data_IF_158898960699
#
_entry.id   IF_158898960699
#
_cell.length_a   1.000
_cell.length_b   1.000
_cell.length_c   1.000
_cell.angle_alpha   90.00
_cell.angle_beta   90.00
_cell.angle_gamma   90.00
#
_symmetry.space_group_name_H-M   'P 1'
#
loop_
_entity.id
_entity.type
_entity.pdbx_description
1 polymer ?
#
# COMPACT_ATOMS: atom_id res chain seq x y z
N UNK A 1 -7.06 2.62 -20.27
CA UNK A 1 -7.05 1.78 -18.98
C UNK A 1 -6.90 2.40 -17.69
N UNK A 2 -5.77 3.24 -17.12
CA UNK A 2 -5.07 3.99 -15.82
C UNK A 2 -6.45 4.72 -15.03
N UNK A 3 -7.31 5.05 -16.02
CA UNK A 3 -8.52 5.44 -15.34
C UNK A 3 -10.01 5.02 -14.29
N UNK A 4 -9.79 3.73 -15.53
CA UNK A 4 -10.78 3.08 -14.57
C UNK A 4 -9.85 2.13 -13.35
N UNK A 5 -8.66 2.02 -13.61
CA UNK A 5 -7.76 1.59 -12.24
C UNK A 5 -7.97 2.67 -11.27
N UNK A 6 -7.38 3.92 -11.40
CA UNK A 6 -7.77 4.74 -10.42
C UNK A 6 -9.01 4.59 -9.73
N UNK A 7 -10.30 4.66 -11.25
CA UNK A 7 -11.81 4.91 -9.85
C UNK A 7 -11.97 3.47 -9.66
N UNK A 8 -11.19 2.50 -9.97
CA UNK A 8 -11.59 1.03 -9.27
C UNK A 8 -11.12 0.99 -7.52
N UNK A 9 -9.86 1.86 -7.43
CA UNK A 9 -9.29 2.31 -6.24
C UNK A 9 -10.09 2.59 -5.38
N UNK A 10 -10.41 4.15 -5.94
CA UNK A 10 -11.32 4.73 -5.19
C UNK A 10 -12.67 3.71 -4.46
N UNK A 11 -13.04 3.34 -5.30
CA UNK A 11 -14.95 3.26 -5.56
C UNK A 11 -14.67 2.37 -4.39
N UNK A 12 -13.87 1.34 -4.53
CA UNK A 12 -13.87 0.11 -3.09
C UNK A 12 -12.48 0.92 -1.91
N UNK A 13 -12.84 1.50 -1.95
CA UNK A 13 -11.18 2.22 -0.57
C UNK A 13 -10.23 1.23 -0.32
N UNK A 14 -9.38 0.95 -1.70
CA UNK A 14 -8.48 0.17 -1.80
C UNK A 14 -7.20 0.67 -1.04
N UNK A 15 -7.44 2.18 -1.56
CA UNK A 15 -6.18 3.28 -0.83
C UNK A 15 -6.58 3.79 0.47
N UNK A 16 -7.76 2.82 1.68
CA UNK A 16 -7.91 3.77 2.56
C UNK A 16 -7.79 1.92 3.41
N UNK A 17 -7.49 2.17 5.09
CA UNK A 17 -7.54 3.80 5.57
C UNK A 17 -5.72 4.55 4.87
N UNK A 18 -4.61 3.72 4.38
CA UNK A 18 -3.38 3.90 3.91
C UNK A 18 -3.95 3.09 2.51
N UNK A 19 -2.65 3.65 1.55
CA UNK A 19 -2.39 3.11 0.34
C UNK A 19 -1.06 2.19 0.33
N UNK A 20 -1.28 0.84 -0.42
CA UNK A 20 -2.32 0.39 -0.72
C UNK A 20 -2.58 -1.12 -0.44
N UNK A 21 -3.93 -1.73 -0.62
CA UNK A 21 -4.03 -3.01 -0.17
C UNK A 21 -3.52 -3.52 -1.53
N UNK A 22 -2.40 -5.04 -0.91
CA UNK A 22 -1.40 -6.24 -1.89
C UNK A 22 -2.82 -6.57 -2.85
N UNK A 23 -4.13 -7.09 -2.36
CA UNK A 23 -4.89 -7.83 -2.92
C UNK A 23 -6.37 -7.43 -2.44
N UNK A 24 -7.46 -7.12 -3.50
CA UNK A 24 -8.39 -6.91 -3.12
C UNK A 24 -9.63 -7.71 -3.93
N UNK A 25 -10.87 -7.76 -3.49
CA UNK A 25 -11.17 -8.66 -2.47
C UNK A 25 -10.27 -9.31 -1.68
N UNK A 26 -9.97 -9.47 -0.43
CA UNK A 26 -9.00 -10.64 0.48
C UNK A 26 -9.27 -12.25 -0.21
N UNK A 27 -8.84 -12.98 0.11
CA UNK A 27 -9.20 -14.08 -0.18
C UNK A 27 -9.64 -14.84 0.73
N UNK A 28 -10.89 -15.47 0.51
CA UNK A 28 -11.17 -16.24 1.90
C UNK A 28 -10.91 -17.60 1.85
N UNK A 29 -10.89 -18.33 3.01
CA UNK A 29 -10.51 -19.53 3.32
C UNK A 29 -11.77 -20.30 2.72
N UNK A 30 -11.53 -21.42 1.32
CA UNK A 30 -12.53 -22.20 1.30
C UNK A 30 -12.74 -21.92 -0.51
N UNK A 31 -12.50 -20.52 -0.47
CA UNK A 31 -12.89 -20.16 -1.56
C UNK A 31 -11.76 -20.73 -2.78
N UNK A 32 -11.97 -20.84 -4.21
CA UNK A 32 -11.13 -21.50 -5.44
C UNK A 32 -9.74 -20.57 -5.67
N UNK A 33 -9.40 -19.45 -5.14
CA UNK A 33 -8.53 -18.85 -5.04
C UNK A 33 -7.51 -19.11 -3.84
N UNK A 34 -8.00 -19.54 -2.82
CA UNK A 34 -7.27 -20.21 -2.11
C UNK A 34 -6.18 -20.50 -1.69
N UNK A 35 -4.83 -20.47 -1.41
CA UNK A 35 -3.50 -21.11 -1.22
C UNK A 35 -3.10 -21.96 -0.01
N UNK A 36 -2.62 -23.04 0.32
CA UNK A 36 -2.36 -23.93 1.34
C UNK A 36 -1.23 -22.78 2.00
N UNK A 37 -0.22 -22.55 1.24
CA UNK A 37 0.51 -21.34 2.01
C UNK A 37 -0.28 -20.04 3.00
N UNK A 38 -0.77 -19.82 2.77
CA UNK A 38 -1.75 -18.60 3.19
C UNK A 38 -1.97 -19.06 5.02
N UNK A 39 -1.89 -20.31 5.20
CA UNK A 39 -2.10 -21.02 6.80
C UNK A 39 -0.80 -21.04 7.50
N UNK A 40 0.03 -20.99 7.14
CA UNK A 40 1.42 -20.64 7.60
C UNK A 40 1.92 -19.69 7.76
N UNK A 41 1.34 -18.53 7.12
CA UNK A 41 1.73 -16.97 7.49
C UNK A 41 0.34 -16.63 7.93
N UNK A 42 0.79 -14.97 8.18
CA UNK A 42 0.01 -14.30 8.59
C UNK A 42 -1.14 -13.77 7.72
N UNK A 43 -1.05 -14.10 6.22
CA UNK A 43 -2.01 -14.20 5.37
C UNK A 43 -3.42 -15.23 5.50
N UNK A 44 -3.35 -15.74 6.62
CA UNK A 44 -4.47 -16.87 7.06
C UNK A 44 -5.79 -16.10 7.42
N UNK A 45 -5.10 -14.62 7.95
CA UNK A 45 -6.05 -13.57 8.35
C UNK A 45 -6.71 -12.20 7.25
N UNK A 46 -7.55 -12.55 6.94
CA UNK A 46 -8.32 -11.27 6.04
C UNK A 46 -8.03 -9.88 6.37
N UNK A 47 -7.08 -9.34 5.73
CA UNK A 47 -6.42 -7.73 5.89
C UNK A 47 -5.12 -7.84 5.89
N UNK A 48 -4.64 -9.12 6.15
CA UNK A 48 -3.44 -9.15 6.88
C UNK A 48 -2.09 -10.03 5.80
N UNK A 49 -1.00 -9.28 5.74
CA UNK A 49 0.15 -9.78 5.02
C UNK A 49 0.26 -9.49 3.65
N UNK A 50 0.39 -10.74 2.91
CA UNK A 50 0.00 -10.08 1.28
C UNK A 50 -1.27 -10.44 0.89
N UNK A 51 -2.25 -11.10 1.95
CA UNK A 51 -4.19 -11.33 1.68
C UNK A 51 -4.88 -9.98 2.01
N UNK A 52 -4.52 -8.92 1.40
CA UNK A 52 -5.29 -7.68 1.35
C UNK A 52 -4.60 -6.09 2.20
N UNK A 53 -3.09 -7.15 3.07
CA UNK A 53 -2.46 -6.40 3.95
C UNK A 53 -1.95 -5.13 2.83
N UNK A 54 -1.89 -3.57 3.63
CA UNK A 54 -1.04 -2.45 3.36
C UNK A 54 0.45 -2.61 3.30
N UNK A 55 0.78 -2.67 2.18
CA UNK A 55 2.86 -2.99 1.80
C UNK A 55 2.79 -1.51 1.45
N UNK A 56 3.12 -0.50 2.40
CA UNK A 56 3.40 0.94 2.08
C UNK A 56 4.80 1.13 0.65
N UNK A 57 5.38 0.54 0.76
CA UNK A 57 6.49 0.00 -0.88
C UNK A 57 5.31 0.00 -2.03
N UNK A 58 4.37 -1.03 -2.06
CA UNK A 58 3.27 -0.74 -2.98
C UNK A 58 3.07 0.65 -2.76
N UNK A 59 2.05 0.97 -1.86
CA UNK A 59 1.41 2.49 -1.85
C UNK A 59 2.70 3.86 -2.46
N UNK A 60 3.98 3.25 -2.36
CA UNK A 60 4.96 4.51 -2.76
C UNK A 60 4.55 4.27 -4.85
N UNK A 61 4.30 2.98 -5.18
CA UNK A 61 4.02 3.01 -6.65
C UNK A 61 2.90 3.90 -7.06
N UNK A 62 1.93 2.94 -5.78
CA UNK A 62 1.27 3.91 -6.25
C UNK A 62 0.67 5.47 -6.32
N UNK A 63 1.29 6.17 -5.50
CA UNK A 63 2.00 7.58 -6.19
C UNK A 63 2.53 7.98 -7.18
N UNK A 64 3.80 7.22 -7.52
CA UNK A 64 4.23 6.86 -8.63
C UNK A 64 3.38 6.79 -10.07
N UNK A 65 2.97 6.46 -9.91
CA UNK A 65 1.07 6.41 -11.21
C UNK A 65 0.64 7.26 -11.04
N UNK A 66 0.47 8.03 -9.97
CA UNK A 66 -0.62 9.04 -10.09
C UNK A 66 0.25 10.04 -10.45
N UNK A 67 1.44 10.24 -10.27
CA UNK A 67 2.74 11.40 -10.78
C UNK A 67 2.77 11.22 -12.43
N UNK A 68 2.47 9.49 -12.70
CA UNK A 68 2.69 9.54 -14.24
C UNK A 68 1.42 9.85 -14.97
N UNK A 69 0.30 10.05 -14.05
CA UNK A 69 -0.62 10.35 -14.79
C UNK A 69 -0.85 11.84 -14.50
N UNK A 70 0.18 12.86 -13.96
CA UNK A 70 -0.12 14.04 -13.61
C UNK A 70 -1.47 14.65 -12.47
N UNK A 71 -1.83 13.97 -11.86
CA UNK A 71 -2.64 13.35 -10.89
C UNK A 71 -1.84 14.09 -9.41
N UNK A 72 -1.47 15.14 -9.60
CA UNK A 72 -0.75 15.36 -8.19
C UNK A 72 -1.28 15.67 -7.15
N UNK A 73 -2.53 16.23 -7.03
CA UNK A 73 -3.20 16.51 -5.97
C UNK A 73 -3.53 15.55 -4.93
N UNK A 74 -3.93 14.11 -5.68
CA UNK A 74 -4.19 12.84 -5.31
C UNK A 74 -2.99 12.27 -4.96
N UNK A 75 -1.82 12.34 -5.63
CA UNK A 75 -0.46 11.98 -5.29
C UNK A 75 0.03 12.57 -3.85
N UNK A 76 -0.40 14.01 -3.81
CA UNK A 76 0.41 14.62 -2.17
C UNK A 76 -0.81 13.74 -1.67
N UNK A 77 -1.80 13.31 -1.24
CA UNK A 77 -3.08 13.00 -0.36
C UNK A 77 -2.43 11.94 0.18
N UNK A 78 -1.85 10.97 -1.05
CA UNK A 78 -1.59 9.91 -0.79
C UNK A 78 0.26 9.44 0.14
N UNK A 79 0.49 10.44 -0.92
CA UNK A 79 2.22 10.30 -0.05
C UNK A 79 2.23 10.61 1.76
N UNK A 80 1.11 11.86 1.93
CA UNK A 80 0.86 12.07 3.52
C UNK A 80 0.46 11.06 4.12
N UNK A 81 -0.45 10.05 3.47
CA UNK A 81 -1.05 8.76 4.18
C UNK A 81 0.17 7.77 4.20
N UNK A 82 0.33 7.90 3.72
CA UNK A 82 2.36 6.75 3.41
C UNK A 82 3.11 7.18 4.29
N UNK A 83 3.37 8.29 4.64
CA UNK A 83 3.85 9.22 5.41
C UNK A 83 3.58 8.57 7.06
N UNK A 84 2.64 8.71 7.20
CA UNK A 84 1.47 8.75 8.56
C UNK A 84 1.61 6.90 8.73
N UNK A 85 1.60 5.95 7.69
CA UNK A 85 1.44 4.57 7.73
C UNK A 85 3.24 4.33 7.96
N UNK A 86 4.03 4.98 8.09
CA UNK A 86 5.57 4.78 7.86
C UNK A 86 6.07 5.15 9.34
N UNK A 87 5.11 6.03 10.18
CA UNK A 87 4.88 6.56 11.28
C UNK A 87 4.48 5.82 12.50
N UNK A 88 3.26 4.53 12.10
CA UNK A 88 3.01 4.22 12.95
C UNK A 88 3.72 3.24 14.63
N UNK A 89 4.76 2.55 13.73
CA UNK A 89 5.75 1.75 14.36
C UNK A 89 6.87 2.58 14.77
N UNK A 90 6.63 4.20 15.44
CA UNK A 90 7.82 4.70 15.86
C UNK A 90 8.89 4.84 14.54
N UNK A 91 8.08 5.40 13.66
CA UNK A 91 9.06 5.97 12.05
C UNK A 91 9.76 3.95 11.86
N UNK A 92 9.46 3.01 12.70
CA UNK A 92 10.44 2.00 11.86
C UNK A 92 9.80 1.39 10.80
N UNK A 93 9.41 1.98 9.92
CA UNK A 93 8.73 1.38 8.24
C UNK A 93 8.41 -0.14 8.47
N UNK A 94 7.22 0.02 8.97
CA UNK A 94 6.60 -1.80 9.40
C UNK A 94 6.60 -2.36 7.64
N UNK A 95 6.48 -3.72 8.56
CA UNK A 95 6.74 -4.34 6.99
C UNK A 95 5.20 -4.57 6.39
N UNK A 96 4.30 -4.56 6.42
CA UNK A 96 2.85 -4.31 6.50
C UNK A 96 1.82 -4.01 7.40
N UNK A 97 0.54 -3.05 7.10
CA UNK A 97 0.21 -2.37 7.93
C UNK A 97 -1.30 -3.56 7.87
N UNK A 98 -2.56 -3.68 8.82
CA UNK A 98 -3.48 -4.48 8.59
C UNK A 98 -4.16 -3.92 7.68
N UNK A 99 -5.04 -3.78 6.12
CA UNK A 99 -5.64 -3.68 5.28
C UNK A 99 -6.91 -2.77 5.28
N UNK A 100 -7.58 -3.05 6.98
CA UNK A 100 -8.26 -2.46 7.29
C UNK A 100 -8.43 -1.49 8.62
N UNK A 101 -7.47 -2.03 9.70
CA UNK A 101 -7.46 -1.11 10.50
C UNK A 101 -6.45 0.10 10.24
N UNK A 102 -5.53 -0.70 9.80
CA UNK A 102 -4.06 0.14 9.52
C UNK A 102 -3.09 -0.01 10.67
N UNK A 103 -3.61 -0.90 11.39
CA UNK A 103 -2.81 -1.18 12.70
C UNK A 103 -1.26 -1.84 12.35
N UNK A 104 0.02 -1.78 12.47
CA UNK A 104 1.10 -2.05 11.76
C UNK A 104 1.49 -3.44 12.43
N UNK A 105 2.10 -4.31 11.39
CA UNK A 105 2.81 -5.32 11.86
C UNK A 105 3.88 -5.18 12.67
N UNK A 106 4.50 -6.37 13.49
CA UNK A 106 5.55 -6.17 14.50
C UNK A 106 6.78 -6.03 14.25
N UNK A 107 6.73 -6.53 12.63
CA UNK A 107 8.27 -6.37 11.74
C UNK A 107 8.63 -5.04 11.44
N UNK A 108 10.06 -4.54 11.45
CA UNK A 108 9.90 -3.06 11.28
C UNK A 108 11.85 -3.17 10.40
N UNK A 109 12.25 -1.94 9.99
CA UNK A 109 12.72 -1.69 9.47
C UNK A 109 13.26 -1.90 8.29
N UNK A 110 11.80 -2.01 7.40
CA UNK A 110 11.71 -2.34 5.84
C UNK A 110 12.45 -1.10 4.86
N UNK A 111 14.11 -1.37 4.32
CA UNK A 111 14.40 -0.61 3.70
C UNK A 111 13.72 -0.01 2.43
N UNK A 112 13.42 -0.98 1.66
CA UNK A 112 12.59 -0.94 0.48
C UNK A 112 11.19 -0.12 0.77
N UNK A 113 10.98 0.14 1.60
CA UNK A 113 9.37 0.85 2.43
C UNK A 113 10.08 2.26 2.81
N UNK A 114 11.51 2.40 2.75
CA UNK A 114 11.92 3.90 3.04
C UNK A 114 12.60 4.59 1.52
N UNK A 115 12.51 3.04 1.12
CA UNK A 115 13.36 4.05 -0.25
C UNK A 115 12.50 3.99 -1.45
N UNK A 116 11.41 3.64 -0.94
CA UNK A 116 10.10 3.84 -1.85
C UNK A 116 9.30 5.05 -1.49
N UNK A 117 9.46 5.68 -0.36
CA UNK A 117 8.91 6.74 0.21
C UNK A 117 9.67 7.81 -0.20
N UNK A 118 11.37 7.83 -0.17
CA UNK A 118 11.79 8.81 -0.83
C UNK A 118 11.66 9.19 -2.38
N UNK A 119 11.68 8.11 -2.99
CA UNK A 119 11.38 8.05 -4.48
C UNK A 119 10.19 8.68 -5.38
N UNK A 120 9.21 8.31 -4.03
CA UNK A 120 7.81 8.57 -4.39
C UNK A 120 7.69 10.19 -3.72
N UNK A 121 8.29 10.61 -2.83
CA UNK A 121 8.24 12.00 -2.63
C UNK A 121 9.20 12.62 -3.40
N UNK A 122 9.97 11.96 -4.20
CA UNK A 122 10.97 13.24 -4.90
C UNK A 122 10.75 13.64 -6.26
N UNK A 123 9.71 12.10 -6.74
CA UNK A 123 9.55 12.25 -7.95
C UNK A 123 7.94 13.12 -7.68
N UNK A 124 7.49 13.19 -6.45
CA UNK A 124 6.15 14.31 -7.01
C UNK A 124 6.71 15.47 -7.32
N UNK A 125 7.92 15.75 -6.44
CA UNK A 125 8.56 17.28 -6.09
C UNK A 125 9.11 17.49 -6.94
N UNK A 126 9.16 16.92 -8.62
CA UNK A 126 9.73 17.21 -9.39
C UNK A 126 8.82 17.19 -10.05
N UNK A 127 7.43 16.54 -10.22
CA UNK A 127 6.40 16.39 -10.54
C UNK A 127 6.95 15.30 -12.27
N UNK A 128 7.88 14.33 -11.95
CA UNK A 128 7.75 13.76 -12.64
C UNK A 128 8.46 11.95 -12.00
N UNK A 129 8.43 11.37 -12.66
CA UNK A 129 9.10 9.66 -12.12
C UNK A 129 10.69 9.90 -12.06
N UNK A 130 11.52 9.46 -11.19
CA UNK A 130 13.01 9.14 -11.20
C UNK A 130 13.64 8.40 -11.39
N UNK A 131 12.86 7.15 -11.86
CA UNK A 131 13.31 6.50 -12.24
C UNK A 131 14.09 6.04 -13.93
#
# INVERSE_FOLDING_TARGET
KAEKIFRYIKKNKIDEPYPIKSIYPPIKKGSKDWQDYFEDSDARALYNYSNGGIWTYIGGFYVLALVKYRKFNEAKKQLIKLAEANMKLGGNFSEWLNGKTGKPSKSGNQAWNAGMYILAHNSLKKKKILI
#
